data_IF_538562436151
#
_entry.id   IF_538562436151
#
_cell.length_a   1.000
_cell.length_b   1.000
_cell.length_c   1.000
_cell.angle_alpha   90.00
_cell.angle_beta   90.00
_cell.angle_gamma   90.00
#
_symmetry.space_group_name_H-M   'P 1'
#
loop_
_entity.id
_entity.type
_entity.pdbx_description
1 polymer ?
#
# COMPACT_ATOMS: atom_id res chain seq x y z
N UNK A 1 24.13 4.31 -27.29
CA UNK A 1 24.48 4.73 -26.10
C UNK A 1 23.02 4.03 -25.26
N UNK A 2 22.83 3.19 -24.86
CA UNK A 2 21.92 2.59 -23.92
C UNK A 2 21.74 3.30 -22.31
N UNK A 3 20.47 3.80 -21.95
CA UNK A 3 20.39 3.84 -20.69
C UNK A 3 19.53 3.28 -19.85
N UNK A 4 20.02 1.95 -19.68
CA UNK A 4 19.45 1.12 -18.57
C UNK A 4 19.55 1.61 -17.17
N UNK A 5 18.60 2.08 -16.75
CA UNK A 5 18.34 2.55 -15.08
C UNK A 5 17.57 1.27 -14.49
N UNK A 6 18.98 0.39 -14.13
CA UNK A 6 18.38 -0.16 -13.10
C UNK A 6 18.27 0.15 -11.56
N UNK A 7 17.18 -0.14 -10.98
CA UNK A 7 16.38 -0.09 -9.59
C UNK A 7 17.61 0.19 -8.47
N UNK A 8 17.20 1.16 -7.61
CA UNK A 8 17.89 1.11 -6.39
C UNK A 8 16.84 0.26 -5.62
N UNK A 9 16.83 -0.87 -4.85
CA UNK A 9 16.83 -1.61 -3.77
C UNK A 9 16.53 -0.86 -2.88
N UNK A 10 16.44 -0.09 -2.04
CA UNK A 10 16.27 0.19 -0.54
C UNK A 10 17.00 -1.22 0.14
N UNK A 11 18.40 -0.97 0.53
CA UNK A 11 19.05 -2.48 1.44
C UNK A 11 18.35 -2.14 2.65
N UNK A 12 17.53 -2.98 3.56
CA UNK A 12 17.23 -2.59 4.52
C UNK A 12 18.04 -3.17 5.79
N UNK A 13 18.33 -2.21 6.28
CA UNK A 13 19.52 -2.59 7.35
C UNK A 13 19.64 -4.08 7.85
N UNK A 14 20.82 -4.86 8.25
CA UNK A 14 20.96 -5.94 8.84
C UNK A 14 20.48 -6.34 10.26
N UNK A 15 20.28 -4.41 11.17
CA UNK A 15 20.83 -4.54 12.25
C UNK A 15 19.60 -3.50 12.80
N UNK A 16 19.48 -3.72 14.15
CA UNK A 16 18.75 -2.71 14.73
C UNK A 16 19.82 -1.23 14.94
N UNK A 17 19.24 0.48 14.65
CA UNK A 17 19.78 1.11 14.53
C UNK A 17 19.91 1.74 16.33
N UNK A 18 19.39 0.95 16.96
CA UNK A 18 19.05 1.58 18.47
C UNK A 18 19.87 0.10 19.35
N UNK A 19 20.13 -0.37 19.29
CA UNK A 19 20.62 -1.76 19.83
C UNK A 19 21.74 -2.96 19.17
N UNK A 20 22.44 -3.41 19.94
CA UNK A 20 23.77 -4.21 19.13
C UNK A 20 22.80 -5.88 19.48
N UNK A 21 22.08 -5.93 20.01
CA UNK A 21 21.47 -7.22 20.63
C UNK A 21 20.41 -7.93 19.43
N UNK A 22 19.97 -7.41 18.33
CA UNK A 22 19.37 -8.09 17.97
C UNK A 22 19.23 -8.03 16.33
N UNK A 23 19.82 -8.89 15.39
CA UNK A 23 19.15 -8.94 13.47
C UNK A 23 18.05 -8.45 13.09
N UNK A 24 16.99 -8.83 14.13
CA UNK A 24 15.51 -9.22 13.54
C UNK A 24 14.93 -7.73 13.62
N UNK A 25 15.28 -7.00 12.38
CA UNK A 25 14.37 -5.94 11.94
C UNK A 25 13.06 -6.02 11.60
N UNK A 26 12.01 -5.17 12.10
CA UNK A 26 10.60 -5.70 12.08
C UNK A 26 9.65 -4.29 11.48
N UNK A 27 10.74 -3.21 12.06
CA UNK A 27 10.32 -1.82 12.28
C UNK A 27 10.77 -0.93 11.62
N UNK A 28 10.50 0.29 11.09
CA UNK A 28 11.21 1.52 10.41
C UNK A 28 10.12 2.69 11.10
N UNK A 29 10.43 3.28 11.90
CA UNK A 29 10.15 4.44 12.92
C UNK A 29 9.99 5.81 11.17
N UNK A 30 9.48 6.61 10.99
CA UNK A 30 9.38 7.65 9.46
C UNK A 30 10.31 8.60 10.14
N UNK A 31 9.64 9.11 11.38
CA UNK A 31 10.34 10.57 12.05
C UNK A 31 11.51 10.54 12.14
N UNK A 32 12.33 9.71 12.78
CA UNK A 32 13.96 9.20 12.87
C UNK A 32 14.60 8.55 12.06
N UNK A 33 13.73 8.21 10.59
CA UNK A 33 14.46 6.99 9.75
C UNK A 33 15.49 5.85 10.38
N UNK A 34 14.84 5.72 11.28
CA UNK A 34 15.54 4.57 11.73
C UNK A 34 15.17 3.32 11.70
N UNK A 35 15.87 2.17 11.41
CA UNK A 35 15.24 0.62 11.69
C UNK A 35 15.80 0.07 13.23
N UNK A 36 14.26 -0.66 13.63
CA UNK A 36 14.09 -0.94 15.27
C UNK A 36 13.81 -2.60 15.17
N UNK A 37 14.20 -3.10 15.92
CA UNK A 37 13.55 -4.51 16.37
C UNK A 37 12.50 -4.10 17.34
N UNK A 38 12.04 -5.55 17.28
CA UNK A 38 10.91 -5.29 18.26
C UNK A 38 11.20 -4.63 19.58
N UNK A 39 11.62 -5.10 20.19
CA UNK A 39 12.09 -4.64 21.41
C UNK A 39 12.45 -3.24 21.78
N UNK A 40 13.21 -2.73 20.81
CA UNK A 40 13.38 -1.44 20.55
C UNK A 40 12.20 -0.47 20.45
N UNK A 41 11.26 -1.16 18.99
CA UNK A 41 10.32 -0.13 19.05
C UNK A 41 9.00 -0.13 20.31
N UNK A 42 8.84 -1.36 20.88
CA UNK A 42 7.70 -1.70 21.49
C UNK A 42 7.94 -1.06 22.98
N UNK A 43 8.72 -1.33 24.01
CA UNK A 43 9.51 -1.12 25.09
C UNK A 43 10.23 0.22 25.14
N UNK A 44 10.32 0.64 24.47
CA UNK A 44 11.46 2.33 24.71
C UNK A 44 10.99 3.15 23.16
N UNK A 45 11.26 2.58 22.19
CA UNK A 45 10.74 4.17 21.02
C UNK A 45 9.62 4.35 21.50
N UNK A 46 8.54 3.41 21.96
CA UNK A 46 7.23 4.38 21.51
C UNK A 46 6.70 4.40 23.22
N UNK A 47 7.61 4.73 23.84
CA UNK A 47 7.31 5.05 25.57
C UNK A 47 8.14 5.68 25.80
N UNK A 48 8.69 6.66 24.89
CA UNK A 48 9.63 7.65 25.97
C UNK A 48 9.25 8.80 24.94
N UNK A 49 8.53 10.09 26.05
CA UNK A 49 7.67 11.23 25.31
C UNK A 49 8.07 11.44 24.33
N UNK A 50 9.17 11.53 23.95
CA UNK A 50 10.22 12.04 23.35
C UNK A 50 9.67 11.75 21.22
N UNK A 51 9.13 10.12 21.69
CA UNK A 51 8.97 9.49 20.49
C UNK A 51 7.79 8.59 20.42
N UNK A 52 7.32 8.74 21.37
CA UNK A 52 6.09 7.51 21.16
C UNK A 52 4.48 8.43 20.47
N UNK A 53 4.81 9.38 20.03
CA UNK A 53 3.72 9.67 18.69
C UNK A 53 4.34 9.47 17.58
N UNK A 54 5.85 8.58 17.18
CA UNK A 54 6.40 8.77 16.29
C UNK A 54 5.04 7.74 15.12
N UNK A 55 5.46 7.92 14.08
CA UNK A 55 4.83 6.63 12.73
C UNK A 55 5.89 5.86 12.46
N UNK A 56 5.11 4.59 13.18
CA UNK A 56 5.85 3.57 12.99
C UNK A 56 5.24 2.31 11.86
N UNK A 57 6.10 2.05 11.14
CA UNK A 57 5.54 0.79 10.08
C UNK A 57 6.59 -0.71 10.18
N UNK A 58 5.78 -1.43 9.53
CA UNK A 58 6.19 -2.77 9.61
C UNK A 58 7.47 -2.77 8.34
N UNK A 59 8.42 -3.24 8.41
CA UNK A 59 9.24 -3.01 7.25
C UNK A 59 9.21 -4.19 5.95
N UNK A 60 8.22 -4.86 6.04
CA UNK A 60 7.83 -5.55 5.39
C UNK A 60 6.44 -4.84 4.25
N UNK A 61 5.60 -3.60 4.73
CA UNK A 61 4.47 -2.61 4.46
C UNK A 61 5.63 -1.63 3.89
N UNK A 62 6.93 -1.58 3.65
CA UNK A 62 7.89 -0.17 3.01
C UNK A 62 7.76 -0.57 1.52
N UNK A 63 7.11 -1.54 0.71
CA UNK A 63 6.86 -1.10 -0.69
C UNK A 63 5.93 -0.65 -1.12
N UNK A 64 4.78 -0.32 0.24
CA UNK A 64 3.70 0.58 0.39
C UNK A 64 4.16 1.87 0.79
N UNK A 65 4.85 1.51 1.66
CA UNK A 65 4.91 2.89 2.40
C UNK A 65 6.13 4.01 1.80
N UNK A 66 6.92 3.22 1.07
CA UNK A 66 8.13 4.04 0.02
C UNK A 66 7.46 5.09 -0.97
N UNK A 67 6.13 4.45 -1.41
CA UNK A 67 5.68 5.28 -2.30
C UNK A 67 5.03 6.60 -1.45
N UNK A 68 4.44 6.41 -0.51
CA UNK A 68 3.59 7.26 0.35
C UNK A 68 4.72 8.27 0.96
N UNK A 69 6.26 7.69 1.53
CA UNK A 69 6.78 8.33 2.01
C UNK A 69 7.92 9.54 1.08
N UNK A 70 7.93 9.29 0.00
CA UNK A 70 8.79 9.58 -1.69
C UNK A 70 7.78 10.37 -1.73
N UNK A 71 5.89 10.52 -1.54
CA UNK A 71 5.48 11.65 -2.24
C UNK A 71 5.29 12.33 -1.13
N UNK A 72 5.35 12.42 0.34
CA UNK A 72 5.30 12.91 1.34
C UNK A 72 6.69 13.95 1.52
N UNK A 73 7.30 13.46 0.65
CA UNK A 73 9.07 14.08 0.53
C UNK A 73 9.29 14.86 -0.98
N UNK A 74 8.56 15.38 -1.42
CA UNK A 74 8.59 15.88 -2.76
C UNK A 74 9.35 17.28 -2.21
N UNK A 75 10.42 17.46 -2.62
CA UNK A 75 11.43 18.59 -1.67
C UNK A 75 10.63 19.77 -3.03
N UNK A 76 9.48 20.26 -2.99
CA UNK A 76 8.78 21.32 -3.67
C UNK A 76 9.37 22.77 -3.23
N UNK A 77 9.90 22.55 -2.49
CA UNK A 77 10.80 24.01 -1.72
C UNK A 77 12.45 24.13 -2.83
N UNK A 78 12.76 23.29 -3.21
CA UNK A 78 13.98 22.97 -4.31
C UNK A 78 13.50 22.74 -5.52
N UNK A 79 12.05 22.79 -6.02
CA UNK A 79 11.88 22.67 -7.09
C UNK A 79 11.99 23.81 -8.05
N UNK A 80 12.95 23.53 -9.29
CA UNK A 80 12.89 24.48 -10.31
C UNK A 80 12.91 24.23 -11.46
N UNK A 81 12.49 25.65 -11.96
CA UNK A 81 11.83 25.38 -13.44
C UNK A 81 12.83 24.96 -14.95
N UNK A 82 12.07 23.69 -15.40
CA UNK A 82 12.85 23.27 -16.34
C UNK A 82 13.16 23.99 -17.89
N UNK A 83 12.75 25.18 -17.73
CA UNK A 83 13.09 26.29 -19.14
C UNK A 83 13.69 27.52 -18.38
N UNK A 84 13.70 27.94 -17.16
CA UNK A 84 14.40 28.43 -16.31
C UNK A 84 15.20 28.42 -15.13
N UNK A 85 16.24 27.75 -14.93
CA UNK A 85 17.31 26.89 -14.29
C UNK A 85 17.85 27.70 -12.89
N UNK A 86 17.22 28.70 -12.63
CA UNK A 86 17.80 29.55 -11.31
C UNK A 86 16.75 30.02 -10.95
N UNK A 87 15.23 29.66 -11.47
CA UNK A 87 14.18 30.20 -10.65
C UNK A 87 13.48 28.81 -10.11
N UNK A 88 12.78 29.21 -8.93
CA UNK A 88 11.94 28.05 -8.10
C UNK A 88 10.63 28.27 -8.88
N UNK A 89 9.85 26.89 -9.02
CA UNK A 89 8.59 26.84 -8.81
C UNK A 89 7.94 26.79 -8.03
N UNK A 90 6.89 27.90 -8.12
CA UNK A 90 5.85 28.45 -6.55
C UNK A 90 4.32 28.38 -6.54
N UNK A 91 3.90 27.62 -7.66
CA UNK A 91 2.64 28.13 -8.23
C UNK A 91 2.62 26.85 -9.06
N UNK A 92 1.69 25.79 -9.31
CA UNK A 92 0.77 24.83 -10.04
C UNK A 92 -0.37 25.43 -11.25
N UNK A 93 0.34 25.70 -12.54
CA UNK A 93 -0.42 26.02 -13.90
C UNK A 93 -1.86 24.49 -13.80
N UNK A 94 -3.05 24.93 -14.06
CA UNK A 94 -3.98 24.13 -13.74
C UNK A 94 -4.38 23.80 -15.21
N UNK A 95 -4.05 24.14 -16.32
CA UNK A 95 -4.79 24.36 -17.71
C UNK A 95 -3.47 23.27 -18.31
N UNK A 96 -1.91 23.37 -17.53
CA UNK A 96 -1.22 22.72 -18.23
C UNK A 96 -0.80 21.83 -17.39
N UNK A 97 -1.24 21.33 -16.32
CA UNK A 97 -0.75 20.51 -15.32
C UNK A 97 0.58 20.63 -14.84
N UNK A 98 1.31 21.38 -14.51
CA UNK A 98 2.60 21.82 -14.48
C UNK A 98 3.36 22.88 -13.43
N UNK A 99 3.97 22.74 -12.59
CA UNK A 99 4.59 23.24 -11.65
C UNK A 99 5.20 24.53 -12.28
N UNK A 100 5.38 25.56 -12.49
CA UNK A 100 5.95 26.84 -12.59
C UNK A 100 6.50 28.04 -12.15
N UNK A 101 7.54 28.77 -12.44
CA UNK A 101 8.07 29.78 -11.86
C UNK A 101 7.07 31.33 -12.12
N UNK A 102 7.88 31.93 -11.87
CA UNK A 102 7.11 33.24 -12.14
C UNK A 102 7.17 34.32 -13.49
N UNK A 103 8.55 33.77 -14.15
CA UNK A 103 8.71 34.16 -14.97
C UNK A 103 7.95 33.50 -16.42
N UNK A 104 7.72 31.80 -16.75
CA UNK A 104 7.12 31.49 -17.11
C UNK A 104 5.21 31.70 -16.73
N UNK A 105 4.96 32.24 -15.89
CA UNK A 105 3.85 32.95 -15.62
C UNK A 105 3.40 34.54 -16.50
N UNK A 106 4.79 34.70 -16.58
CA UNK A 106 4.68 36.35 -17.35
C UNK A 106 5.11 35.87 -19.25
N UNK A 107 5.45 35.08 -19.06
CA UNK A 107 5.49 34.53 -20.45
C UNK A 107 4.45 33.56 -21.29
N UNK A 108 4.66 32.40 -20.82
CA UNK A 108 3.72 31.17 -21.68
C UNK A 108 2.55 30.97 -21.03
N UNK A 109 1.91 31.33 -19.81
CA UNK A 109 1.17 30.86 -18.92
C UNK A 109 0.45 31.88 -18.35
N UNK A 110 0.61 33.31 -19.18
CA UNK A 110 -0.18 34.64 -19.12
C UNK A 110 -1.49 35.13 -18.42
N UNK A 111 -1.97 33.79 -19.11
CA UNK A 111 -3.95 33.51 -19.28
C UNK A 111 -4.09 32.53 -18.38
N UNK A 112 -3.43 31.57 -17.79
CA UNK A 112 -3.75 30.44 -17.48
C UNK A 112 -4.28 30.52 -15.84
N UNK A 113 -5.34 29.82 -15.48
CA UNK A 113 -5.55 29.24 -13.96
C UNK A 113 -4.19 28.43 -13.87
N UNK A 114 -3.90 29.30 -11.98
CA UNK A 114 -2.90 28.69 -11.38
C UNK A 114 -3.08 28.72 -9.45
N UNK A 115 -2.28 27.74 -9.19
CA UNK A 115 -2.81 27.94 -7.67
C UNK A 115 -1.12 27.62 -7.39
N UNK A 116 -1.42 27.89 -5.70
CA UNK A 116 -0.36 28.16 -4.91
C UNK A 116 0.10 26.54 -4.67
N UNK A 117 1.73 26.19 -5.36
CA UNK A 117 2.15 25.17 -5.40
C UNK A 117 2.01 24.04 -4.23
N UNK A 118 2.27 24.73 -2.87
CA UNK A 118 1.99 23.77 -1.54
C UNK A 118 0.53 23.36 -1.69
N UNK A 119 -0.48 24.05 -1.85
CA UNK A 119 -1.66 23.81 -1.44
C UNK A 119 -2.00 22.99 -2.30
N UNK A 120 -2.06 22.77 -3.97
CA UNK A 120 -2.05 21.81 -4.90
C UNK A 120 -1.76 20.66 -4.56
N UNK A 121 -0.78 20.69 -4.03
CA UNK A 121 0.32 19.25 -3.27
C UNK A 121 -0.10 18.51 -2.50
N UNK A 122 -0.97 19.28 -1.71
CA UNK A 122 -1.28 18.88 -0.16
C UNK A 122 -2.67 17.81 -0.22
N UNK A 123 -3.67 19.21 -1.60
CA UNK A 123 -5.24 18.47 -1.83
C UNK A 123 -4.50 17.19 -2.57
N UNK A 124 -3.70 17.24 -3.72
CA UNK A 124 -3.42 16.20 -4.23
C UNK A 124 -2.97 14.85 -3.34
N UNK A 125 -2.54 15.03 -2.71
CA UNK A 125 -1.90 13.89 -1.57
C UNK A 125 -3.10 13.18 -1.03
N UNK A 126 -4.15 13.98 -0.69
CA UNK A 126 -5.08 13.82 0.19
C UNK A 126 -6.24 12.87 -0.59
N UNK A 127 -6.34 13.29 -1.93
CA UNK A 127 -7.60 13.10 -2.63
C UNK A 127 -6.36 11.57 -3.00
N UNK A 128 -5.79 11.64 -2.97
CA UNK A 128 -4.99 9.54 -3.70
C UNK A 128 -4.82 9.15 -1.95
N UNK A 129 -5.25 9.57 -0.48
CA UNK A 129 -5.20 8.98 0.31
C UNK A 129 -6.57 8.56 0.69
N UNK A 130 -7.58 9.19 0.43
CA UNK A 130 -9.32 9.18 -0.28
C UNK A 130 -9.15 7.80 -1.14
N UNK A 131 -8.48 8.08 -2.17
CA UNK A 131 -8.65 7.04 -3.19
C UNK A 131 -8.34 5.51 -2.35
N UNK A 132 -7.13 5.53 -1.97
CA UNK A 132 -6.15 4.94 -1.51
C UNK A 132 -7.23 3.59 -0.26
N UNK A 133 -8.06 4.84 0.29
CA UNK A 133 -8.99 4.20 1.63
C UNK A 133 -10.31 3.09 0.43
N UNK A 134 -10.55 3.75 -0.26
CA UNK A 134 -11.57 3.35 -1.05
C UNK A 134 -11.35 1.84 -2.01
N UNK A 135 -9.77 2.02 -1.73
CA UNK A 135 -9.81 0.57 -2.66
C UNK A 135 -9.46 -0.53 -1.67
N UNK A 136 -8.62 0.02 -0.84
CA UNK A 136 -8.85 -1.21 0.07
C UNK A 136 -9.58 -1.64 1.03
N UNK A 137 -10.70 -0.40 1.01
CA UNK A 137 -12.16 -0.96 1.22
C UNK A 137 -13.00 -2.45 0.41
N UNK A 138 -12.90 -1.55 -1.46
CA UNK A 138 -13.63 -2.85 -1.89
C UNK A 138 -12.59 -3.86 -2.30
N UNK A 139 -11.16 -4.24 -1.78
CA UNK A 139 -10.43 -5.06 -1.75
C UNK A 139 -10.78 -6.11 -0.93
N UNK A 140 -10.96 -5.74 0.58
CA UNK A 140 -12.10 -6.18 1.34
C UNK A 140 -12.96 -6.68 0.91
N UNK A 141 -14.19 -6.18 0.72
CA UNK A 141 -15.34 -6.62 -0.22
C UNK A 141 -14.72 -7.52 -1.16
N UNK A 142 -14.45 -7.92 -2.07
CA UNK A 142 -13.87 -8.73 -3.09
C UNK A 142 -13.31 -9.82 -2.13
N UNK A 143 -12.36 -9.77 -1.51
CA UNK A 143 -11.73 -11.34 -0.45
C UNK A 143 -12.83 -11.48 0.46
N UNK A 144 -13.60 -11.14 0.60
CA UNK A 144 -14.92 -11.49 1.78
C UNK A 144 -15.93 -12.55 0.68
N UNK A 145 -16.47 -12.09 -0.55
CA UNK A 145 -17.37 -12.49 -1.45
C UNK A 145 -16.33 -13.65 -1.96
N UNK A 146 -14.97 -13.86 -2.19
CA UNK A 146 -14.93 -14.71 -2.27
C UNK A 146 -14.69 -16.02 -1.75
N UNK A 147 -14.42 -15.60 -0.57
CA UNK A 147 -13.92 -16.28 0.54
C UNK A 147 -15.80 -16.93 0.91
N UNK A 148 -16.96 -16.49 0.71
CA UNK A 148 -18.25 -17.07 0.62
C UNK A 148 -18.44 -17.63 -0.12
N UNK A 149 -17.88 -17.53 -1.47
CA UNK A 149 -18.65 -18.52 -3.10
C UNK A 149 -17.53 -19.92 -2.53
N UNK A 150 -15.96 -19.79 -2.07
CA UNK A 150 -15.49 -20.88 -1.51
C UNK A 150 -15.62 -21.67 -0.70
N UNK A 151 -16.73 -21.16 0.14
CA UNK A 151 -17.20 -22.05 1.27
C UNK A 151 -18.78 -22.59 0.40
N UNK A 152 -19.38 -21.86 -0.59
CA UNK A 152 -20.73 -22.43 -0.80
C UNK A 152 -20.19 -23.92 -1.92
N UNK A 153 -18.82 -23.30 -2.70
CA UNK A 153 -18.42 -24.28 -3.50
C UNK A 153 -17.86 -25.45 -2.30
N UNK A 154 -17.31 -25.98 -1.46
CA UNK A 154 -16.87 -26.99 -0.39
C UNK A 154 -18.55 -27.65 -0.50
N UNK A 155 -19.17 -26.66 0.46
CA UNK A 155 -20.11 -27.56 0.73
C UNK A 155 -21.46 -27.72 -0.22
N UNK A 156 -21.62 -27.46 -1.34
CA UNK A 156 -22.29 -27.98 -2.23
C UNK A 156 -21.28 -29.62 -3.10
N UNK A 157 -20.17 -29.94 -2.55
CA UNK A 157 -19.33 -31.17 -3.02
C UNK A 157 -19.22 -32.39 -2.14
N UNK A 158 -19.32 -31.62 -0.97
CA UNK A 158 -19.65 -32.62 0.69
C UNK A 158 -21.07 -33.06 0.50
N UNK A 159 -22.47 -32.21 0.04
CA UNK A 159 -23.58 -32.81 0.01
C UNK A 159 -23.99 -33.86 -1.12
N UNK A 160 -23.23 -32.90 -2.55
CA UNK A 160 -23.01 -33.89 -3.48
C UNK A 160 -22.69 -35.62 -3.22
N UNK A 161 -21.27 -35.45 -2.66
CA UNK A 161 -20.71 -37.08 -2.66
C UNK A 161 -22.15 -37.57 -0.98
N UNK A 162 -22.36 -36.69 -0.37
CA UNK A 162 -23.43 -37.38 0.69
C UNK A 162 -24.54 -37.86 -0.05
N UNK A 163 -25.03 -37.39 -0.73
CA UNK A 163 -26.38 -37.98 -1.53
C UNK A 163 -26.02 -38.97 -2.30
N UNK A 164 -24.61 -39.05 -2.93
CA UNK A 164 -24.20 -40.33 -4.17
C UNK A 164 -24.47 -41.77 -3.67
N UNK A 165 -23.63 -41.22 -1.82
CA UNK A 165 -23.19 -42.27 -0.77
C UNK A 165 -24.79 -43.22 -0.30
N UNK A 166 -25.66 -41.75 -0.19
CA UNK A 166 -26.88 -42.43 0.38
C UNK A 166 -27.94 -43.20 -0.67
N UNK A 167 -27.83 -42.72 -2.22
CA UNK A 167 -28.36 -43.25 -3.09
C UNK A 167 -27.98 -45.14 -3.60
N UNK A 168 -26.22 -45.12 -3.36
CA UNK A 168 -25.79 -46.66 -3.34
C UNK A 168 -26.34 -47.54 -2.54
N UNK A 169 -26.21 -46.34 -1.57
CA UNK A 169 -26.34 -47.53 -0.17
C UNK A 169 -27.83 -48.11 -0.12
N UNK A 170 -28.97 -47.24 -1.03
CA UNK A 170 -30.34 -47.32 -0.93
C UNK A 170 -30.63 -48.59 -1.74
N UNK A 171 -29.74 -48.64 -2.83
CA UNK A 171 -29.62 -49.48 -4.09
C UNK A 171 -29.09 -50.36 -3.76
N UNK A 172 -28.26 -50.82 -2.39
CA UNK A 172 -27.57 -52.11 -2.03
C UNK A 172 -28.63 -52.87 -1.45
N UNK A 173 -29.03 -52.40 -0.35
CA UNK A 173 -30.18 -52.55 0.61
C UNK A 173 -31.16 -53.42 -0.41
N UNK A 174 -31.83 -52.55 -1.62
CA UNK A 174 -33.29 -53.28 -2.94
C UNK A 174 -32.67 -54.55 -3.27
N UNK A 175 -31.20 -54.37 -3.63
CA UNK A 175 -30.61 -55.17 -4.54
C UNK A 175 -30.65 -56.64 -3.28
N UNK A 176 -29.84 -56.58 -2.35
CA UNK A 176 -29.63 -57.48 -0.88
C UNK A 176 -31.31 -58.09 -0.84
N UNK A 177 -32.27 -57.39 -0.96
CA UNK A 177 -33.54 -57.82 -0.91
C UNK A 177 -34.29 -59.01 -1.58
N UNK A 178 -33.89 -58.83 -2.80
CA UNK A 178 -34.01 -59.59 -3.84
C UNK A 178 -33.67 -61.00 -3.49
N UNK A 179 -31.91 -60.70 -3.67
CA UNK A 179 -31.50 -62.33 -3.24
C UNK A 179 -31.49 -62.93 -2.00
N UNK A 180 -32.59 -62.71 -1.20
CA UNK A 180 -33.25 -63.49 -0.19
C UNK A 180 -34.65 -64.24 -0.41
N UNK A 181 -35.23 -64.37 -1.71
CA UNK A 181 -36.37 -64.95 -2.27
C UNK A 181 -36.36 -65.77 -3.13
N UNK A 182 -34.90 -66.02 -3.98
CA UNK A 182 -34.75 -67.16 -4.45
C UNK A 182 -34.15 -68.65 -3.66
#
# INVERSE_FOLDING_TARGET
MAFSQSIGKAQTPAMCQFCEESPDIKWKCINCELFLCQRCCSKIHSKIKASMEHEIINVKDLEMVDFATSVRKVDLENMVCKIHDKQKCFVFCKDCKEPSCSKCLIETHKLHDYKDLDEEYKEIIFEMEELIKQFEANLKFISNEKKQLQKKLSDGDNNFQETKLKTSYKNLKQNGSQLKLS
#
